data_IF_222597926129
#
_entry.id   IF_222597926129
#
_cell.length_a   1.000
_cell.length_b   1.000
_cell.length_c   1.000
_cell.angle_alpha   90.00
_cell.angle_beta   90.00
_cell.angle_gamma   90.00
#
_symmetry.space_group_name_H-M   'P 1'
#
loop_
_entity.id
_entity.type
_entity.pdbx_description
1 polymer ?
#
# COMPACT_ATOMS: atom_id res chain seq x y z
N UNK A 1 17.27 -0.60 40.57
CA UNK A 1 17.24 -1.83 40.38
C UNK A 1 17.23 -1.63 38.53
N UNK A 2 18.11 -1.54 37.98
CA UNK A 2 18.48 -1.25 36.56
C UNK A 2 18.10 -2.43 35.58
N UNK A 3 16.65 -2.22 34.53
CA UNK A 3 15.98 -2.78 33.71
C UNK A 3 17.64 -3.00 32.90
N UNK A 4 18.44 -3.52 32.97
CA UNK A 4 19.43 -3.43 31.30
C UNK A 4 18.49 -4.00 30.43
N UNK A 5 18.64 -3.97 29.29
CA UNK A 5 17.97 -4.74 27.86
C UNK A 5 19.45 -5.63 27.74
N UNK A 6 18.75 -6.71 27.14
CA UNK A 6 19.73 -7.29 26.10
C UNK A 6 20.02 -6.40 24.67
N UNK A 7 21.51 -6.72 24.43
CA UNK A 7 21.78 -6.39 23.13
C UNK A 7 20.55 -6.26 22.34
N UNK A 8 19.88 -7.47 21.72
CA UNK A 8 19.11 -7.80 20.80
C UNK A 8 17.55 -7.20 21.43
N UNK A 9 17.56 -7.09 22.68
CA UNK A 9 16.06 -6.29 23.05
C UNK A 9 16.44 -4.84 22.53
N UNK A 10 17.86 -4.23 22.74
CA UNK A 10 18.07 -2.84 22.31
C UNK A 10 18.13 -2.71 21.07
N UNK A 11 18.34 -3.78 19.82
CA UNK A 11 18.30 -3.77 18.77
C UNK A 11 16.92 -3.68 18.17
N UNK A 12 15.95 -4.59 18.81
CA UNK A 12 14.33 -4.78 18.40
C UNK A 12 13.60 -3.05 18.40
N UNK A 13 14.38 -2.64 19.91
CA UNK A 13 13.56 -2.10 19.97
C UNK A 13 13.84 -0.42 19.10
N UNK A 14 15.07 -0.30 19.22
CA UNK A 14 15.76 0.99 17.90
C UNK A 14 14.88 0.49 16.60
N UNK A 15 15.15 -0.31 16.18
CA UNK A 15 14.71 -1.03 14.77
C UNK A 15 12.81 -0.23 14.84
N UNK A 16 12.29 -0.62 15.72
CA UNK A 16 10.36 -0.17 16.52
C UNK A 16 10.59 1.52 16.14
N UNK A 17 11.73 1.98 16.91
CA UNK A 17 11.60 3.12 17.24
C UNK A 17 12.02 3.95 15.39
N UNK A 18 12.85 3.34 14.78
CA UNK A 18 13.11 4.04 13.71
C UNK A 18 11.78 3.82 12.51
N UNK A 19 10.56 2.53 12.76
CA UNK A 19 9.64 2.17 11.93
C UNK A 19 8.95 3.07 12.01
N UNK A 20 8.45 3.53 13.35
CA UNK A 20 7.58 4.22 14.12
C UNK A 20 7.73 5.51 14.14
N UNK A 21 8.94 6.20 13.89
CA UNK A 21 9.36 7.48 13.66
C UNK A 21 8.77 7.93 11.75
N UNK A 22 8.93 6.71 11.20
CA UNK A 22 9.03 7.04 9.46
C UNK A 22 7.03 7.01 9.40
N UNK A 23 7.05 8.09 8.77
CA UNK A 23 5.78 8.22 8.14
C UNK A 23 5.08 7.72 6.97
N UNK A 24 6.02 6.39 6.84
CA UNK A 24 5.66 5.35 6.24
C UNK A 24 4.83 4.26 7.26
N UNK A 25 6.01 4.15 8.32
CA UNK A 25 5.56 3.31 9.35
C UNK A 25 4.15 3.48 9.75
N UNK A 26 4.37 4.88 10.06
CA UNK A 26 3.18 5.32 11.17
C UNK A 26 1.96 4.89 10.57
N UNK A 27 1.81 5.32 9.01
CA UNK A 27 0.46 5.38 8.26
C UNK A 27 0.31 3.64 8.43
N UNK A 28 1.31 2.68 7.80
CA UNK A 28 0.86 1.46 8.48
C UNK A 28 0.23 0.72 9.68
N UNK A 29 0.59 1.22 10.69
CA UNK A 29 -0.21 1.08 11.86
C UNK A 29 -1.44 1.70 12.43
N UNK A 30 -1.63 3.23 11.38
CA UNK A 30 -2.93 4.34 11.43
C UNK A 30 -3.99 2.99 10.27
N UNK A 31 -3.34 2.54 9.43
CA UNK A 31 -3.69 1.99 8.46
C UNK A 31 -4.48 0.69 8.94
N UNK A 32 -3.87 0.02 10.16
CA UNK A 32 -4.76 -1.32 10.77
C UNK A 32 -5.29 -1.41 11.54
N UNK A 33 -5.19 -0.23 12.43
CA UNK A 33 -5.93 0.30 13.56
C UNK A 33 -7.69 0.64 12.57
N UNK A 34 -7.53 1.50 11.72
CA UNK A 34 -8.89 1.91 10.82
C UNK A 34 -9.66 0.83 10.32
N UNK A 35 -8.59 -0.08 9.83
CA UNK A 35 -9.53 -1.12 9.11
C UNK A 35 -10.06 -2.41 10.49
N UNK A 36 -9.49 -2.34 11.13
CA UNK A 36 -9.69 -3.45 12.50
C UNK A 36 -10.48 -2.70 13.36
N UNK A 37 -10.35 -1.59 13.31
CA UNK A 37 -11.56 -0.47 14.10
C UNK A 37 -13.14 -1.02 13.22
N UNK A 38 -12.85 -0.78 12.20
CA UNK A 38 -14.12 -1.08 11.18
C UNK A 38 -14.61 -2.45 11.29
N UNK A 39 -13.56 -3.60 11.49
CA UNK A 39 -14.28 -4.63 11.86
C UNK A 39 -14.68 -4.89 13.16
N UNK A 40 -13.87 -4.34 13.80
CA UNK A 40 -14.77 -4.79 15.45
C UNK A 40 -16.19 -3.80 15.34
N UNK A 41 -16.24 -2.73 14.74
CA UNK A 41 -16.90 -2.14 14.86
C UNK A 41 -18.73 -2.65 14.21
N UNK A 42 -18.52 -3.00 13.22
CA UNK A 42 -19.69 -3.90 12.50
C UNK A 42 -19.96 -4.99 13.63
N UNK A 43 -19.29 -5.75 14.13
CA UNK A 43 -19.48 -6.90 15.34
C UNK A 43 -19.96 -6.81 16.39
N UNK A 44 -19.54 -5.24 16.99
CA UNK A 44 -20.20 -4.65 18.28
C UNK A 44 -21.75 -4.17 17.76
N UNK A 45 -22.01 -3.73 16.69
CA UNK A 45 -23.07 -3.67 16.11
C UNK A 45 -24.40 -4.18 16.30
N UNK A 46 -23.54 -5.41 15.28
CA UNK A 46 -24.89 -6.80 15.00
C UNK A 46 -25.18 -7.35 16.78
N UNK A 47 -24.50 -6.97 17.91
CA UNK A 47 -24.54 -7.91 18.76
C UNK A 47 -25.35 -6.80 19.94
N UNK A 48 -24.91 -5.46 19.59
CA UNK A 48 -26.12 -3.88 20.36
C UNK A 48 -25.70 -3.38 19.24
N UNK A 49 -27.27 -2.91 19.27
CA UNK A 49 -27.14 -1.34 17.87
C UNK A 49 -27.04 -0.12 18.83
N UNK A 50 -26.78 -0.21 20.19
CA UNK A 50 -26.70 1.33 21.06
C UNK A 50 -24.87 0.97 21.74
N UNK A 51 -24.17 0.23 21.54
CA UNK A 51 -22.56 -0.21 21.67
C UNK A 51 -22.04 0.68 22.08
N UNK A 52 -21.83 1.66 23.35
CA UNK A 52 -20.61 2.28 23.67
C UNK A 52 -19.72 2.11 22.71
N UNK A 53 -18.65 0.71 23.13
CA UNK A 53 -17.51 0.30 22.76
C UNK A 53 -17.65 0.67 20.92
N UNK A 54 -18.74 0.79 20.20
CA UNK A 54 -18.91 0.70 18.63
C UNK A 54 -18.54 2.39 18.60
N UNK A 55 -18.92 3.07 19.28
CA UNK A 55 -19.05 4.78 19.73
C UNK A 55 -17.70 4.84 19.76
N UNK A 56 -16.81 4.33 21.11
CA UNK A 56 -16.05 4.80 20.93
C UNK A 56 -14.70 4.46 20.36
N UNK A 57 -14.94 3.43 19.37
CA UNK A 57 -14.31 3.39 17.88
C UNK A 57 -14.05 3.70 16.99
N UNK A 58 -15.24 4.41 16.62
CA UNK A 58 -15.62 5.50 15.80
C UNK A 58 -15.43 6.57 15.81
N UNK A 59 -15.72 7.11 17.41
CA UNK A 59 -14.82 8.31 17.64
C UNK A 59 -12.94 8.53 17.17
N UNK A 60 -11.99 7.26 17.55
CA UNK A 60 -10.71 7.65 17.13
C UNK A 60 -10.16 7.26 15.74
N UNK A 61 -11.01 6.37 15.15
CA UNK A 61 -11.14 5.96 13.93
C UNK A 61 -11.28 6.94 12.50
N UNK A 62 -12.37 7.84 13.05
CA UNK A 62 -12.27 9.00 11.87
C UNK A 62 -11.06 9.92 11.99
N UNK A 63 -10.64 10.20 13.18
CA UNK A 63 -9.60 11.02 13.10
C UNK A 63 -8.17 10.58 12.48
N UNK A 64 -8.12 8.91 12.59
CA UNK A 64 -6.94 8.11 12.22
C UNK A 64 -6.85 7.94 10.71
N UNK A 65 -8.19 8.25 10.23
CA UNK A 65 -8.31 7.84 8.79
C UNK A 65 -8.14 9.27 8.15
N UNK A 66 -8.47 10.57 8.73
CA UNK A 66 -7.89 11.80 8.33
C UNK A 66 -6.87 11.87 8.80
N UNK A 67 -5.93 11.46 9.54
CA UNK A 67 -4.24 11.56 9.81
C UNK A 67 -3.61 10.84 8.28
N UNK A 68 -3.97 9.90 8.03
CA UNK A 68 -3.96 8.73 6.98
C UNK A 68 -3.69 9.85 6.04
N UNK A 69 -4.60 10.73 5.54
CA UNK A 69 -4.90 11.37 4.25
C UNK A 69 -3.96 12.54 4.81
N UNK A 70 -3.57 12.98 5.31
CA UNK A 70 -2.91 14.41 5.83
C UNK A 70 -1.38 13.41 5.47
N UNK A 71 -1.10 12.51 5.96
CA UNK A 71 0.17 11.67 5.78
C UNK A 71 0.91 11.53 4.35
N UNK A 72 -0.44 11.47 3.25
CA UNK A 72 -0.39 11.17 1.94
C UNK A 72 0.08 12.39 1.02
N UNK A 73 0.12 13.99 1.78
CA UNK A 73 0.77 15.09 1.11
C UNK A 73 2.15 14.98 1.43
N UNK A 74 2.55 14.20 2.00
CA UNK A 74 4.49 13.78 2.09
C UNK A 74 4.47 13.06 0.50
N UNK A 75 3.67 12.36 -0.06
CA UNK A 75 3.79 11.32 -1.13
C UNK A 75 3.94 12.25 -2.66
N UNK A 76 3.71 13.48 -2.19
CA UNK A 76 3.73 14.47 -3.69
C UNK A 76 4.91 14.68 -3.77
N UNK A 77 5.83 14.76 -3.63
CA UNK A 77 6.85 15.04 -3.84
C UNK A 77 8.44 13.53 -4.39
N UNK A 78 8.21 12.87 -3.62
CA UNK A 78 8.41 11.58 -3.95
C UNK A 78 7.91 11.27 -4.90
N UNK A 79 6.65 11.75 -5.35
CA UNK A 79 5.97 11.23 -6.68
C UNK A 79 6.78 11.32 -7.72
N UNK A 80 7.11 13.01 -7.96
CA UNK A 80 7.75 13.48 -8.52
C UNK A 80 9.13 13.00 -9.04
N UNK A 81 9.84 12.75 -7.72
CA UNK A 81 11.07 12.41 -7.40
C UNK A 81 11.50 10.61 -8.61
N UNK A 82 9.98 9.88 -8.45
CA UNK A 82 9.99 9.03 -8.66
C UNK A 82 9.78 8.70 -10.07
N UNK A 83 8.66 9.79 -10.05
CA UNK A 83 8.52 9.88 -12.19
C UNK A 83 9.92 10.21 -12.67
N UNK A 84 10.83 10.93 -12.47
CA UNK A 84 12.06 11.43 -13.20
C UNK A 84 12.94 10.08 -13.14
N UNK A 85 13.16 9.21 -11.97
CA UNK A 85 14.11 8.75 -11.46
C UNK A 85 13.67 7.27 -12.57
N UNK A 86 12.01 7.11 -12.58
CA UNK A 86 11.57 5.82 -13.82
C UNK A 86 11.86 5.90 -15.15
N UNK A 87 12.09 7.31 -15.58
CA UNK A 87 12.44 7.88 -16.81
C UNK A 87 13.66 7.67 -17.17
N UNK A 88 14.32 8.29 -16.28
CA UNK A 88 16.10 7.79 -15.96
C UNK A 88 16.84 6.32 -16.38
N UNK A 89 15.72 5.72 -15.54
CA UNK A 89 15.94 4.12 -15.10
C UNK A 89 15.03 3.37 -15.98
N UNK A 90 14.76 3.66 -17.61
CA UNK A 90 13.62 2.39 -17.60
C UNK A 90 13.22 1.31 -17.44
N UNK A 91 12.28 0.60 -17.57
CA UNK A 91 12.74 -0.74 -17.49
C UNK A 91 13.27 -1.36 -18.83
N UNK A 92 13.59 -3.12 -18.18
CA UNK A 92 14.07 -3.54 -19.26
C UNK A 92 12.94 -3.70 -21.04
N UNK A 93 11.56 -3.50 -20.54
CA UNK A 93 10.79 -3.74 -21.33
C UNK A 93 9.80 -2.21 -22.00
N UNK A 94 9.77 -2.09 -23.45
CA UNK A 94 9.22 -1.33 -23.62
C UNK A 94 7.48 -1.32 -22.91
N UNK A 95 7.03 -2.59 -22.99
CA UNK A 95 5.34 -2.43 -22.23
C UNK A 95 5.55 -2.14 -20.73
N UNK A 96 6.50 -2.67 -20.17
CA UNK A 96 6.60 -2.42 -18.65
C UNK A 96 6.90 -0.37 -18.61
N UNK A 97 7.25 -0.35 -19.29
CA UNK A 97 7.91 1.81 -19.67
C UNK A 97 6.61 2.51 -19.97
N UNK A 98 6.00 1.36 -20.58
CA UNK A 98 4.34 2.05 -21.09
C UNK A 98 3.61 1.43 -19.65
N UNK A 99 3.47 0.96 -19.46
CA UNK A 99 2.48 0.59 -17.68
C UNK A 99 3.47 1.38 -16.39
N UNK A 100 4.35 1.78 -16.48
CA UNK A 100 4.71 2.85 -14.98
C UNK A 100 4.73 4.33 -15.62
N UNK A 101 4.65 4.33 -16.85
CA UNK A 101 4.48 5.82 -17.31
C UNK A 101 2.42 5.91 -17.07
N UNK A 102 2.17 4.83 -17.23
CA UNK A 102 0.70 5.11 -17.09
C UNK A 102 0.09 5.24 -15.93
N UNK A 103 0.69 4.40 -15.11
CA UNK A 103 0.63 4.48 -13.41
C UNK A 103 1.55 5.69 -12.74
N UNK A 104 1.89 6.27 -13.01
CA UNK A 104 2.57 7.14 -12.97
C UNK A 104 1.12 8.17 -13.20
N UNK A 105 0.84 8.44 -14.38
CA UNK A 105 -0.40 9.45 -15.20
C UNK A 105 -1.24 9.50 -14.32
N UNK A 106 -1.70 7.89 -13.54
CA UNK A 106 -2.90 7.47 -13.17
C UNK A 106 -2.37 8.61 -11.42
N UNK A 107 -1.40 8.36 -10.94
CA UNK A 107 -1.20 8.81 -9.47
C UNK A 107 -1.21 10.50 -9.68
N UNK A 108 -0.65 11.31 -10.51
CA UNK A 108 -0.72 12.60 -11.05
C UNK A 108 -2.21 13.29 -11.24
N UNK A 109 -2.91 12.30 -10.95
CA UNK A 109 -5.03 12.51 -10.88
C UNK A 109 -5.23 12.40 -9.58
N UNK A 110 -4.70 11.18 -8.85
CA UNK A 110 -5.33 10.66 -7.91
C UNK A 110 -5.17 11.86 -7.08
N UNK A 111 -3.35 11.80 -6.57
CA UNK A 111 -3.34 12.83 -5.10
C UNK A 111 -3.90 14.04 -5.46
N UNK A 112 -3.62 15.23 -6.41
CA UNK A 112 -4.61 16.52 -6.40
C UNK A 112 -5.89 15.97 -6.09
N UNK A 113 -6.85 14.71 -6.88
CA UNK A 113 -8.49 15.03 -6.72
C UNK A 113 -8.38 14.71 -4.80
N UNK A 114 -7.65 13.53 -4.70
CA UNK A 114 -7.82 13.38 -2.94
C UNK A 114 -7.66 14.32 -2.42
N UNK A 115 -6.85 15.47 -2.66
CA UNK A 115 -6.31 16.82 -1.59
C UNK A 115 -7.15 17.17 -1.48
N UNK A 116 -7.83 17.96 -3.26
CA UNK A 116 -9.09 18.53 -3.06
C UNK A 116 -10.23 18.09 -2.18
N UNK A 117 -10.49 16.94 -2.70
CA UNK A 117 -11.93 16.06 -1.37
C UNK A 117 -11.46 16.47 -0.69
N UNK A 118 -10.34 16.18 0.58
CA UNK A 118 -10.24 15.99 1.45
C UNK A 118 -10.51 17.61 2.22
N UNK A 119 -9.67 18.77 0.98
CA UNK A 119 -10.16 19.97 1.81
C UNK A 119 -11.35 20.47 1.74
N UNK A 120 -12.20 20.54 0.95
CA UNK A 120 -13.44 20.53 0.76
C UNK A 120 -14.43 20.02 1.52
N UNK A 121 -14.13 18.80 2.02
CA UNK A 121 -14.86 17.81 2.97
C UNK A 121 -14.37 18.16 4.47
N UNK A 122 -13.50 18.73 4.60
CA UNK A 122 -12.97 19.61 5.90
C UNK A 122 -13.83 21.08 6.16
N UNK A 123 -14.24 22.02 4.95
CA UNK A 123 -14.77 22.98 4.51
C UNK A 123 -13.71 24.08 4.35
N UNK A 124 -12.44 23.41 4.27
CA UNK A 124 -11.18 24.87 3.82
C UNK A 124 -11.36 25.26 2.59
N UNK A 125 -11.97 24.71 1.78
CA UNK A 125 -12.22 25.37 0.22
C UNK A 125 -13.97 25.14 0.17
N UNK A 126 -14.45 26.17 -0.30
CA UNK A 126 -15.83 26.31 -0.86
C UNK A 126 -16.58 25.64 -1.66
N UNK A 127 -16.60 23.96 -2.01
CA UNK A 127 -17.30 23.49 -3.10
C UNK A 127 -18.80 22.77 -2.25
N UNK A 128 -19.61 22.66 -3.51
CA UNK A 128 -20.87 22.14 -3.29
C UNK A 128 -20.65 20.53 -2.93
N UNK A 129 -21.53 20.02 -2.04
CA UNK A 129 -21.22 17.95 -1.75
C UNK A 129 -21.25 17.57 -2.95
N UNK A 130 -21.98 17.58 -4.06
CA UNK A 130 -22.11 17.25 -5.13
C UNK A 130 -21.03 16.89 -6.15
N UNK A 131 -19.81 18.25 -6.07
CA UNK A 131 -18.96 18.61 -6.80
C UNK A 131 -17.59 17.59 -5.85
N UNK A 132 -17.77 18.02 -4.20
CA UNK A 132 -16.77 17.02 -3.72
C UNK A 132 -16.75 15.87 -3.88
N UNK A 133 -18.21 15.21 -3.77
CA UNK A 133 -18.52 13.51 -3.99
C UNK A 133 -17.74 13.51 -5.30
N UNK A 134 -18.45 14.55 -6.24
CA UNK A 134 -17.71 13.93 -7.79
C UNK A 134 -16.33 13.79 -7.67
N UNK A 135 -15.60 15.02 -7.29
CA UNK A 135 -13.93 15.17 -7.03
C UNK A 135 -13.32 13.69 -6.26
N UNK A 136 -14.03 13.41 -5.24
CA UNK A 136 -13.79 11.79 -4.49
C UNK A 136 -13.75 10.42 -5.47
N UNK A 137 -14.86 10.63 -5.96
CA UNK A 137 -14.92 9.39 -6.86
C UNK A 137 -13.98 9.01 -7.87
N UNK A 138 -13.69 10.41 -8.77
CA UNK A 138 -12.54 10.35 -9.73
C UNK A 138 -11.76 10.11 -8.96
N UNK A 139 -11.07 10.61 -8.10
CA UNK A 139 -9.69 10.27 -7.51
C UNK A 139 -9.67 8.74 -7.11
N UNK A 140 -10.87 8.09 -6.73
CA UNK A 140 -10.68 6.25 -6.18
C UNK A 140 -10.96 5.80 -7.83
N UNK A 141 -11.22 6.55 -8.69
CA UNK A 141 -11.47 5.61 -10.46
C UNK A 141 -9.83 5.57 -10.50
N UNK A 142 -9.28 6.50 -10.66
CA UNK A 142 -7.58 6.94 -10.91
C UNK A 142 -6.78 5.87 -9.60
N UNK A 143 -6.84 5.50 -8.47
CA UNK A 143 -6.29 4.50 -7.70
C UNK A 143 -6.95 3.44 -8.33
N UNK A 144 -8.33 3.03 -8.66
CA UNK A 144 -8.48 1.90 -9.52
C UNK A 144 -7.60 1.21 -11.04
N UNK A 145 -7.87 2.59 -11.65
CA UNK A 145 -6.81 1.82 -12.85
C UNK A 145 -5.84 1.96 -12.33
N UNK A 146 -4.89 2.61 -11.08
CA UNK A 146 -3.48 2.24 -11.11
C UNK A 146 -3.29 0.84 -10.14
N UNK A 147 -4.28 0.05 -9.67
CA UNK A 147 -3.98 -0.89 -9.46
C UNK A 147 -4.93 -2.20 -10.13
N UNK A 148 -5.18 -1.94 -11.35
CA UNK A 148 -5.47 -2.37 -12.55
C UNK A 148 -4.02 -2.66 -13.27
N UNK A 149 -3.23 -1.72 -13.57
CA UNK A 149 -2.13 -1.60 -14.49
C UNK A 149 -1.52 -1.92 -13.41
N UNK A 150 -1.23 -2.23 -12.06
CA UNK A 150 -0.07 -2.96 -10.93
C UNK A 150 -0.58 -4.32 -11.31
N UNK A 151 -1.29 -4.92 -11.49
CA UNK A 151 -1.78 -6.42 -12.11
C UNK A 151 -1.31 -6.85 -13.61
N UNK A 152 -1.09 -5.85 -14.28
CA UNK A 152 -0.11 -5.89 -15.47
C UNK A 152 1.00 -5.92 -15.20
N UNK A 153 1.87 -4.93 -14.32
CA UNK A 153 3.31 -4.69 -13.91
C UNK A 153 3.54 -6.43 -13.33
N UNK A 154 2.84 -6.78 -12.31
CA UNK A 154 3.27 -8.01 -11.87
C UNK A 154 2.94 -9.12 -12.65
N UNK A 155 2.72 -9.43 -13.58
CA UNK A 155 2.04 -10.05 -14.65
C UNK A 155 3.79 -10.05 -15.46
N UNK A 156 3.65 -9.27 -15.80
CA UNK A 156 5.54 -9.41 -16.21
C UNK A 156 6.44 -9.46 -15.56
N UNK A 157 6.54 -8.55 -14.55
CA UNK A 157 7.41 -9.35 -13.81
C UNK A 157 7.84 -10.86 -13.45
N UNK A 158 6.79 -10.88 -13.20
CA UNK A 158 6.95 -12.71 -13.20
C UNK A 158 6.88 -13.31 -14.12
N UNK A 159 6.67 -13.08 -14.96
CA UNK A 159 7.26 -13.59 -16.71
C UNK A 159 8.72 -13.89 -16.71
N UNK A 160 9.27 -11.76 -16.75
CA UNK A 160 11.10 -12.15 -16.36
C UNK A 160 11.59 -12.71 -15.57
N UNK A 161 10.91 -12.81 -14.24
CA UNK A 161 11.88 -13.66 -13.25
C UNK A 161 11.51 -14.70 -13.35
N UNK A 162 10.48 -15.44 -14.18
CA UNK A 162 10.55 -17.04 -14.35
C UNK A 162 11.85 -17.22 -15.30
N UNK A 163 11.99 -16.25 -16.47
CA UNK A 163 12.98 -16.44 -17.29
C UNK A 163 14.39 -16.71 -16.55
N UNK A 164 14.64 -15.26 -15.77
CA UNK A 164 16.08 -15.31 -14.96
C UNK A 164 15.96 -16.57 -13.70
N UNK A 165 15.28 -17.20 -13.71
CA UNK A 165 15.59 -18.39 -12.70
C UNK A 165 15.62 -19.36 -13.96
N UNK A 166 14.94 -19.38 -14.76
CA UNK A 166 15.54 -20.66 -16.03
C UNK A 166 17.47 -20.48 -16.02
N UNK A 167 17.33 -19.31 -16.55
CA UNK A 167 18.40 -18.87 -16.57
C UNK A 167 19.79 -18.90 -15.90
N UNK A 168 19.11 -18.59 -14.60
CA UNK A 168 20.28 -19.04 -13.74
C UNK A 168 20.66 -20.53 -13.61
N UNK A 169 19.28 -21.29 -13.33
CA UNK A 169 19.51 -22.57 -13.62
C UNK A 169 20.05 -23.51 -14.40
N UNK A 170 20.33 -23.11 -15.78
CA UNK A 170 21.06 -23.22 -16.59
C UNK A 170 22.37 -23.07 -16.53
N UNK A 171 23.31 -22.05 -16.04
CA UNK A 171 24.34 -21.63 -15.51
C UNK A 171 24.67 -22.30 -14.44
N UNK A 172 24.19 -22.85 -13.48
CA UNK A 172 24.24 -23.28 -12.26
C UNK A 172 24.56 -24.87 -12.83
N UNK A 173 24.50 -25.45 -13.84
CA UNK A 173 24.42 -26.86 -13.99
C UNK A 173 25.41 -26.80 -14.86
N UNK A 174 26.01 -25.64 -15.75
CA UNK A 174 27.41 -25.95 -16.63
C UNK A 174 28.65 -25.30 -15.63
N UNK A 175 28.26 -25.08 -14.39
CA UNK A 175 29.54 -25.11 -13.61
C UNK A 175 30.22 -24.10 -14.03
N UNK A 176 29.67 -22.74 -15.33
CA UNK A 176 29.88 -21.62 -16.09
C UNK A 176 30.84 -20.45 -14.89
N UNK A 177 29.86 -20.45 -14.00
CA UNK A 177 30.04 -19.53 -12.70
C UNK A 177 30.29 -20.48 -11.06
N UNK A 178 30.94 -18.85 -10.55
CA UNK A 178 31.49 -19.17 -9.48
C UNK A 178 30.30 -20.23 -8.26
N UNK A 179 30.22 -20.75 -7.25
CA UNK A 179 28.85 -21.60 -6.49
C UNK A 179 28.22 -19.89 -5.88
N UNK A 180 29.21 -19.12 -5.29
CA UNK A 180 29.05 -18.44 -4.59
C UNK A 180 28.00 -16.95 -5.17
N UNK A 181 28.17 -16.70 -6.39
CA UNK A 181 27.94 -15.75 -7.42
C UNK A 181 26.08 -16.55 -7.45
N UNK A 182 26.41 -17.76 -8.11
CA UNK A 182 24.60 -18.24 -8.33
C UNK A 182 24.01 -18.26 -7.26
N UNK A 183 24.50 -18.75 -5.95
CA UNK A 183 24.09 -18.66 -4.36
C UNK A 183 23.23 -17.28 -3.95
N UNK A 184 24.24 -16.57 -4.53
CA UNK A 184 23.56 -14.92 -4.43
C UNK A 184 22.44 -14.25 -5.15
N UNK A 185 22.76 -14.85 -6.14
CA UNK A 185 21.62 -14.66 -7.83
C UNK A 185 20.46 -14.94 -7.31
N UNK A 186 20.76 -16.81 -6.54
CA UNK A 186 19.24 -17.38 -6.22
C UNK A 186 18.89 -16.20 -5.20
N UNK A 187 19.52 -15.85 -4.31
CA UNK A 187 18.63 -15.56 -3.06
C UNK A 187 18.18 -14.11 -3.33
N UNK A 188 18.52 -13.23 -4.86
CA UNK A 188 17.96 -12.38 -5.04
C UNK A 188 16.74 -12.05 -5.68
N UNK A 189 16.85 -13.68 -6.61
CA UNK A 189 15.52 -14.15 -7.04
C UNK A 189 14.90 -14.32 -5.91
N UNK A 190 14.99 -15.12 -5.13
CA UNK A 190 14.01 -15.20 -4.13
C UNK A 190 13.15 -14.21 -3.45
N UNK A 191 13.90 -13.44 -3.27
CA UNK A 191 13.68 -11.96 -2.48
C UNK A 191 12.84 -10.97 -3.20
N UNK A 192 12.71 -11.75 -4.42
CA UNK A 192 12.30 -10.64 -5.83
C UNK A 192 10.98 -11.47 -5.59
N UNK A 193 10.86 -12.65 -5.84
CA UNK A 193 9.95 -13.48 -6.11
C UNK A 193 8.88 -13.34 -4.67
N UNK A 194 9.32 -13.40 -3.75
CA UNK A 194 8.95 -12.74 -2.10
C UNK A 194 7.86 -11.46 -2.74
N UNK A 195 8.86 -10.57 -2.75
CA UNK A 195 8.13 -9.21 -3.06
C UNK A 195 7.11 -9.45 -3.83
N UNK A 196 7.08 -10.08 -5.09
CA UNK A 196 6.18 -9.87 -6.05
C UNK A 196 4.73 -10.65 -5.14
N UNK A 197 4.48 -11.50 -4.79
CA UNK A 197 3.92 -12.46 -3.61
C UNK A 197 2.98 -11.34 -2.63
N UNK A 198 3.71 -10.80 -1.91
CA UNK A 198 3.60 -9.73 -1.32
C UNK A 198 2.41 -8.59 -1.85
N UNK A 199 3.77 -7.73 -3.09
CA UNK A 199 2.42 -6.87 -3.79
C UNK A 199 1.42 -7.40 -4.53
N UNK A 200 1.32 -8.81 -4.72
CA UNK A 200 0.25 -9.08 -5.41
C UNK A 200 -1.15 -9.40 -4.48
N UNK A 201 -0.94 -10.05 -3.47
CA UNK A 201 -1.49 -9.82 -1.95
C UNK A 201 -2.23 -8.45 -1.64
N UNK A 202 -1.28 -7.58 -1.29
CA UNK A 202 -1.79 -6.15 -1.48
C UNK A 202 -2.69 -5.67 -2.33
N UNK A 203 -2.40 -5.93 -3.72
CA UNK A 203 -3.45 -5.27 -4.82
C UNK A 203 -4.38 -6.16 -5.09
N UNK A 204 -4.33 -7.18 -4.58
CA UNK A 204 -5.79 -8.21 -4.31
C UNK A 204 -6.77 -8.02 -3.22
N UNK A 205 -5.87 -7.16 -2.27
CA UNK A 205 -6.50 -6.71 -0.86
C UNK A 205 -7.36 -5.53 -1.57
N UNK A 206 -6.65 -4.49 -2.06
CA UNK A 206 -6.99 -3.31 -2.44
C UNK A 206 -8.03 -3.11 -3.56
N UNK A 207 -8.44 -4.27 -4.79
CA UNK A 207 -9.22 -3.62 -5.48
C UNK A 207 -10.50 -3.96 -5.59
N UNK A 208 -11.44 -4.73 -4.72
CA UNK A 208 -12.59 -4.49 -4.41
C UNK A 208 -12.95 -3.17 -3.61
N UNK A 209 -11.78 -2.48 -2.99
CA UNK A 209 -11.51 -1.52 -1.94
C UNK A 209 -11.80 -0.13 -3.30
N UNK A 210 -11.23 -0.09 -4.22
CA UNK A 210 -10.94 0.94 -5.08
C UNK A 210 -11.91 0.26 -5.88
N UNK A 211 -12.88 -0.19 -6.12
CA UNK A 211 -13.98 0.00 -7.06
C UNK A 211 -15.03 0.11 -5.99
N UNK A 212 -15.07 -0.22 -4.96
CA UNK A 212 -16.31 0.08 -3.62
C UNK A 212 -16.62 1.77 -3.48
N UNK A 213 -14.72 2.34 -3.88
CA UNK A 213 -15.41 4.15 -3.68
C UNK A 213 -15.26 4.50 -4.68
N UNK A 214 -15.18 3.90 -6.05
CA UNK A 214 -15.15 4.51 -7.26
C UNK A 214 -16.55 4.47 -7.90
N UNK A 215 -17.63 4.23 -7.25
CA UNK A 215 -19.26 4.44 -7.55
C UNK A 215 -19.61 4.84 -6.65
N UNK A 216 -21.06 5.68 -6.61
CA UNK A 216 -21.73 6.44 -5.59
C UNK A 216 -22.44 5.53 -4.40
N UNK A 217 -22.99 4.45 -5.22
CA UNK A 217 -23.67 3.35 -4.20
C UNK A 217 -23.30 2.28 -4.76
N UNK A 218 -22.02 1.78 -3.80
CA UNK A 218 -21.09 0.07 -3.73
C UNK A 218 -22.61 -0.57 -2.49
N UNK A 219 -22.52 -1.80 -3.16
CA UNK A 219 -22.71 -3.18 -2.46
C UNK A 219 -22.01 -3.72 -1.70
N UNK A 220 -20.75 -3.29 -1.76
CA UNK A 220 -19.79 -3.94 -1.16
C UNK A 220 -19.78 -3.87 0.55
N UNK A 221 -19.54 -4.40 1.43
CA UNK A 221 -20.17 -4.71 2.32
C UNK A 221 -18.69 -4.29 3.52
N UNK A 222 -19.35 -3.18 4.61
CA UNK A 222 -18.52 -2.52 5.38
C UNK A 222 -17.23 -3.53 5.94
N UNK A 223 -17.83 -4.95 6.48
CA UNK A 223 -17.28 -5.95 7.06
C UNK A 223 -15.82 -6.29 6.23
N UNK A 224 -16.25 -6.34 4.56
CA UNK A 224 -15.27 -6.94 3.82
C UNK A 224 -14.65 -5.75 3.78
N UNK A 225 -14.68 -4.35 3.14
CA UNK A 225 -13.85 -3.11 3.86
C UNK A 225 -13.00 -3.20 5.04
N UNK A 226 -13.53 -3.78 6.07
CA UNK A 226 -12.18 -3.85 7.39
C UNK A 226 -11.24 -4.88 7.23
N UNK A 227 -11.93 -6.18 6.28
CA UNK A 227 -11.10 -7.39 6.48
C UNK A 227 -10.20 -6.76 5.32
N UNK A 228 -10.02 -6.96 3.86
CA UNK A 228 -9.58 -6.11 2.73
C UNK A 228 -8.50 -5.07 3.20
N UNK A 229 -9.35 -4.38 3.61
CA UNK A 229 -8.16 -3.08 4.14
C UNK A 229 -7.40 -3.45 5.21
N UNK A 230 -7.73 -4.78 6.80
CA UNK A 230 -6.89 -5.08 7.11
C UNK A 230 -5.80 -5.89 6.28
N UNK A 231 -5.86 -6.68 5.82
CA UNK A 231 -4.88 -7.40 4.83
C UNK A 231 -4.03 -7.03 4.31
N UNK A 232 -4.42 -5.84 3.32
CA UNK A 232 -3.33 -4.81 3.07
C UNK A 232 -2.29 -4.35 3.74
N UNK A 233 -3.43 -3.98 4.77
CA UNK A 233 -2.34 -2.91 5.79
C UNK A 233 -1.06 -3.62 6.70
N UNK A 234 -1.80 -4.86 6.71
CA UNK A 234 -0.42 -6.00 7.53
C UNK A 234 0.46 -6.58 6.72
N UNK A 235 0.52 -6.48 5.19
CA UNK A 235 1.14 -7.04 4.30
C UNK A 235 2.63 -5.56 3.88
N UNK A 236 2.13 -4.73 3.73
CA UNK A 236 2.45 -3.37 3.67
C UNK A 236 3.11 -2.95 5.03
N UNK A 237 2.85 -2.88 6.55
CA UNK A 237 3.36 -2.71 7.56
C UNK A 237 4.57 -3.82 7.36
N UNK A 238 4.34 -5.09 7.38
CA UNK A 238 5.36 -6.46 7.34
C UNK A 238 6.81 -5.97 6.27
N UNK A 239 6.13 -5.56 4.78
CA UNK A 239 6.70 -5.04 3.66
C UNK A 239 7.85 -3.96 4.11
N UNK A 240 7.15 -2.84 4.98
CA UNK A 240 7.77 -1.57 5.56
C UNK A 240 8.78 -1.57 6.49
N UNK A 241 8.43 -3.25 7.88
CA UNK A 241 9.38 -3.16 8.73
C UNK A 241 10.71 -4.16 7.90
N UNK A 242 10.07 -5.32 6.97
CA UNK A 242 11.41 -5.14 6.27
C UNK A 242 12.91 -4.36 6.03
N UNK A 243 12.08 -3.52 5.67
CA UNK A 243 13.01 -2.20 4.77
C UNK A 243 13.49 -1.43 5.70
N UNK A 244 13.10 -1.42 7.28
CA UNK A 244 13.20 -0.46 8.38
C UNK A 244 14.56 -1.05 9.45
#
# INVERSE_FOLDING_TARGET
MGFALTNRQQESLDKLCRFLSSVRGTDKVLMLYQYVAKILIVKLLARDKNSVLAARLKNLAGPVGDTRILLRYYGLIPLFQWIIFSERNPPSTPFLRLIYRLQNLANLFYYPLEHTYFLAYKGVINLSEETTNKIGIWSCRFWAAYVVLYFLQLHQEHRLLMTRQLQLSQRARSNAEPKEVIKAEQKQIQEEFTSLAVNTLINTAYFPLTLHWSVEQSWFPELGVGICGSVAAVAQMWSAWKSA
#
